data_IF_433790691188
#
_entry.id   IF_433790691188
#
_cell.length_a   1.000
_cell.length_b   1.000
_cell.length_c   1.000
_cell.angle_alpha   90.00
_cell.angle_beta   90.00
_cell.angle_gamma   90.00
#
_symmetry.space_group_name_H-M   'P 1'
#
loop_
_entity.id
_entity.type
_entity.pdbx_description
1 polymer ?
#
# COMPACT_ATOMS: atom_id res chain seq x y z
N UNK A 1 -14.59 -32.32 -12.98
CA UNK A 1 -14.38 -31.07 -13.69
C UNK A 1 -13.60 -30.70 -12.61
N UNK A 2 -12.24 -30.25 -13.02
CA UNK A 2 -11.42 -29.47 -11.78
C UNK A 2 -12.42 -28.02 -11.66
N UNK A 3 -12.08 -27.82 -10.05
CA UNK A 3 -12.62 -26.70 -9.38
C UNK A 3 -11.40 -25.78 -9.73
N UNK A 4 -12.05 -24.33 -10.20
CA UNK A 4 -11.41 -23.13 -10.35
C UNK A 4 -10.97 -22.88 -9.35
N UNK A 5 -9.42 -22.82 -9.11
CA UNK A 5 -8.51 -22.10 -7.90
C UNK A 5 -8.13 -21.16 -8.30
N UNK A 6 -8.15 -19.96 -7.64
CA UNK A 6 -7.88 -18.29 -7.91
C UNK A 6 -6.15 -18.87 -7.26
N UNK A 7 -5.22 -18.44 -7.98
CA UNK A 7 -3.67 -18.20 -7.30
C UNK A 7 -3.79 -16.34 -6.67
N UNK A 8 -3.20 -16.65 -5.65
CA UNK A 8 -3.22 -14.95 -4.97
C UNK A 8 -1.84 -14.62 -4.66
N UNK A 9 -1.47 -13.46 -4.88
CA UNK A 9 -2.46 -11.87 -4.83
C UNK A 9 -3.34 -12.13 -6.62
N UNK A 10 -4.73 -11.34 -6.44
CA UNK A 10 -5.42 -11.10 -7.48
C UNK A 10 -4.60 -10.06 -8.02
N UNK A 11 -4.83 -9.86 -9.26
CA UNK A 11 -4.43 -8.07 -9.82
C UNK A 11 -6.25 -7.33 -10.10
N UNK A 12 -6.15 -6.19 -10.20
CA UNK A 12 -7.74 -5.58 -10.35
C UNK A 12 -7.78 -5.96 -11.57
N UNK A 13 -9.12 -5.92 -11.69
CA UNK A 13 -9.82 -5.51 -13.57
C UNK A 13 -9.20 -4.04 -13.82
N UNK A 14 -9.01 -3.97 -15.00
CA UNK A 14 -8.29 -2.55 -15.97
C UNK A 14 -9.65 -2.01 -16.46
N UNK A 15 -11.17 -2.48 -16.41
CA UNK A 15 -11.90 -2.18 -17.23
C UNK A 15 -12.29 -0.42 -16.32
N UNK A 16 -12.36 -0.31 -15.56
CA UNK A 16 -12.67 0.69 -14.48
C UNK A 16 -11.98 1.08 -13.78
N UNK A 17 -11.44 2.67 -13.55
CA UNK A 17 -10.57 3.12 -12.31
C UNK A 17 -11.26 2.99 -10.84
N UNK A 18 -10.97 3.70 -9.82
CA UNK A 18 -11.49 3.42 -8.38
C UNK A 18 -12.14 5.40 -8.47
N UNK A 19 -13.43 5.66 -8.50
CA UNK A 19 -13.81 6.93 -8.22
C UNK A 19 -13.47 7.94 -7.25
N UNK A 20 -13.66 6.93 -6.22
CA UNK A 20 -13.21 7.77 -4.98
C UNK A 20 -12.33 6.49 -4.11
N UNK A 21 -11.75 7.33 -3.15
CA UNK A 21 -10.51 6.32 -2.50
C UNK A 21 -10.52 6.84 -0.97
N UNK A 22 -10.60 6.22 0.43
CA UNK A 22 -9.97 6.34 1.65
C UNK A 22 -9.18 5.45 2.05
N UNK A 23 -7.52 6.26 1.87
CA UNK A 23 -6.41 5.12 1.87
C UNK A 23 -5.70 5.63 3.00
N UNK A 24 -5.64 4.95 4.35
CA UNK A 24 -4.65 5.61 5.37
C UNK A 24 -3.97 4.30 6.26
N UNK A 25 -2.94 4.71 6.81
CA UNK A 25 -2.30 4.00 8.18
C UNK A 25 -3.26 3.83 9.05
N UNK A 26 -3.31 2.80 9.42
CA UNK A 26 -4.03 2.65 11.40
C UNK A 26 -2.81 2.28 11.88
N UNK A 27 -2.46 2.71 13.15
CA UNK A 27 -1.57 2.34 14.27
C UNK A 27 -2.14 1.78 15.13
N UNK A 28 -1.23 1.31 16.40
CA UNK A 28 -2.20 0.87 17.58
C UNK A 28 -1.13 1.95 19.05
N UNK A 29 -1.77 2.68 18.59
CA UNK A 29 -1.10 3.73 20.63
C UNK A 29 -2.10 3.70 21.18
N UNK A 30 -1.61 3.52 22.37
CA UNK A 30 -2.26 3.42 23.75
C UNK A 30 -2.00 4.36 24.18
N UNK A 31 -2.88 5.45 24.98
CA UNK A 31 -2.77 6.66 25.74
C UNK A 31 -3.08 6.55 26.82
N UNK A 32 -2.17 6.75 28.14
CA UNK A 32 -3.16 6.95 29.49
C UNK A 32 -2.86 8.19 30.37
N UNK A 33 -3.80 8.18 30.64
CA UNK A 33 -3.71 9.93 31.52
C UNK A 33 -4.30 10.09 32.84
N UNK A 34 -3.53 10.54 33.49
CA UNK A 34 -3.59 10.77 34.90
C UNK A 34 -5.03 12.04 35.23
N UNK A 35 -5.72 11.24 35.86
CA UNK A 35 -7.25 12.11 36.08
C UNK A 35 -6.51 13.54 37.25
N UNK A 36 -5.66 13.42 37.60
CA UNK A 36 -5.62 14.56 38.93
C UNK A 36 -3.98 15.57 38.33
N UNK A 37 -3.24 15.02 37.48
CA UNK A 37 -2.38 16.00 36.71
C UNK A 37 -2.93 16.13 35.48
N UNK A 38 -3.63 15.47 34.64
CA UNK A 38 -3.54 15.30 33.42
C UNK A 38 -1.90 15.01 32.52
N UNK A 39 -1.05 14.63 33.38
CA UNK A 39 -0.16 14.04 32.75
C UNK A 39 -0.29 12.67 31.56
N UNK A 40 -0.19 12.46 30.72
CA UNK A 40 -0.16 11.68 29.70
C UNK A 40 1.14 10.76 29.47
N UNK A 41 0.82 9.20 29.55
CA UNK A 41 1.92 8.53 28.90
C UNK A 41 1.50 7.78 27.79
N UNK A 42 2.11 8.10 26.70
CA UNK A 42 2.06 7.10 25.33
C UNK A 42 2.78 5.77 25.27
N UNK A 43 1.84 4.71 24.90
CA UNK A 43 2.75 3.57 24.60
C UNK A 43 2.19 3.09 22.92
N UNK A 44 3.18 3.29 22.26
CA UNK A 44 3.48 2.94 20.91
C UNK A 44 3.56 1.70 21.15
N UNK A 45 2.65 0.91 19.69
CA UNK A 45 2.85 -0.42 19.65
C UNK A 45 3.68 -0.81 18.07
N UNK A 46 4.20 -1.71 17.36
CA UNK A 46 4.93 -1.73 15.96
C UNK A 46 3.64 -1.93 15.35
N UNK A 47 2.54 -2.36 15.50
CA UNK A 47 1.26 -2.46 14.66
C UNK A 47 1.16 -1.58 13.90
N UNK A 48 1.17 -1.39 12.74
CA UNK A 48 0.51 -0.63 11.88
C UNK A 48 0.36 -1.26 10.66
N UNK A 49 -1.05 -0.81 9.57
CA UNK A 49 -1.72 -1.59 8.65
C UNK A 49 -2.40 -0.32 7.79
N UNK A 50 -1.66 -0.73 6.99
CA UNK A 50 -2.78 0.14 5.62
C UNK A 50 -4.23 -0.11 5.59
N UNK A 51 -5.13 0.63 5.54
CA UNK A 51 -6.69 0.07 5.14
C UNK A 51 -7.49 1.46 4.28
N UNK A 52 -7.73 0.73 3.49
CA UNK A 52 -8.33 1.70 2.24
C UNK A 52 -9.91 1.34 2.36
N UNK A 53 -10.95 2.15 1.32
CA UNK A 53 -12.25 1.97 1.24
C UNK A 53 -12.03 2.55 -0.14
N UNK A 54 -12.89 1.48 -0.91
CA UNK A 54 -12.57 1.96 -2.67
C UNK A 54 -14.38 2.58 -3.30
N UNK A 55 -14.86 3.30 -3.92
CA UNK A 55 -16.04 2.89 -4.49
C UNK A 55 -15.86 3.29 -5.72
N UNK A 56 -16.32 2.43 -6.20
CA UNK A 56 -16.27 2.27 -8.07
C UNK A 56 -17.20 3.58 -9.07
N UNK A 57 -16.82 3.96 -10.12
CA UNK A 57 -17.83 4.99 -10.65
C UNK A 57 -19.08 4.26 -10.64
N UNK A 58 -20.11 4.49 -11.01
CA UNK A 58 -21.16 4.07 -11.64
C UNK A 58 -21.28 3.14 -12.98
N UNK A 59 -21.50 1.73 -12.99
CA UNK A 59 -20.55 1.49 -14.42
C UNK A 59 -22.25 0.55 -14.76
N UNK A 60 -22.31 -0.18 -15.96
CA UNK A 60 -23.08 -0.72 -17.05
C UNK A 60 -22.30 -2.30 -16.68
N UNK A 61 -23.38 -3.28 -16.84
CA UNK A 61 -23.59 -4.45 -16.79
C UNK A 61 -22.15 -5.02 -16.91
N UNK A 62 -21.93 -4.61 -18.40
CA UNK A 62 -20.44 -5.51 -18.44
C UNK A 62 -19.08 -5.45 -18.09
N UNK A 63 -18.82 -4.11 -17.80
CA UNK A 63 -17.95 -3.30 -16.65
C UNK A 63 -18.35 -3.79 -15.18
N UNK A 64 -19.28 -4.05 -14.76
CA UNK A 64 -19.23 -4.48 -12.91
C UNK A 64 -19.15 -6.16 -13.10
N UNK A 65 -20.17 -6.87 -14.19
CA UNK A 65 -19.42 -8.16 -13.74
C UNK A 65 -18.24 -8.21 -14.02
N UNK A 66 -16.92 -8.02 -14.51
CA UNK A 66 -15.43 -7.90 -14.34
C UNK A 66 -15.00 -7.63 -12.59
N UNK A 67 -15.97 -6.64 -12.36
CA UNK A 67 -15.75 -6.00 -10.89
C UNK A 67 -16.10 -7.35 -10.31
N UNK A 68 -17.45 -7.83 -10.18
CA UNK A 68 -17.71 -8.63 -9.44
C UNK A 68 -17.69 -9.85 -9.31
N UNK A 69 -16.97 -10.65 -10.47
CA UNK A 69 -16.11 -11.59 -10.59
C UNK A 69 -14.88 -11.80 -9.91
N UNK A 70 -14.44 -10.67 -9.78
CA UNK A 70 -13.47 -10.19 -9.26
C UNK A 70 -13.27 -10.26 -7.64
N UNK A 71 -14.01 -9.68 -7.08
CA UNK A 71 -14.65 -9.73 -5.59
C UNK A 71 -15.03 -11.41 -5.56
N UNK A 72 -16.03 -11.72 -6.24
CA UNK A 72 -16.24 -13.09 -5.74
C UNK A 72 -15.04 -14.48 -5.58
N UNK A 73 -14.04 -14.00 -6.65
CA UNK A 73 -13.06 -14.86 -6.80
C UNK A 73 -12.18 -15.06 -5.42
N UNK A 74 -12.29 -13.86 -4.50
CA UNK A 74 -11.34 -13.36 -3.25
C UNK A 74 -12.09 -14.18 -2.14
N UNK A 75 -13.40 -14.83 -2.59
CA UNK A 75 -14.11 -15.57 -1.55
C UNK A 75 -13.70 -14.95 -0.03
N UNK A 76 -14.61 -13.44 -0.11
CA UNK A 76 -14.01 -12.49 1.08
C UNK A 76 -13.16 -12.12 1.65
N UNK A 77 -13.01 -12.46 3.28
CA UNK A 77 -11.69 -12.49 3.53
C UNK A 77 -10.58 -13.48 3.41
N UNK A 78 -10.49 -14.21 2.49
CA UNK A 78 -10.18 -15.73 2.12
C UNK A 78 -8.71 -14.77 1.71
N UNK A 79 -8.96 -14.85 0.40
CA UNK A 79 -7.84 -14.25 -0.80
C UNK A 79 -7.54 -12.71 -1.02
N UNK A 80 -6.37 -12.97 -1.31
CA UNK A 80 -5.53 -11.15 -1.51
C UNK A 80 -5.32 -10.49 -2.93
N UNK A 81 -5.55 -9.68 -2.95
CA UNK A 81 -5.20 -8.81 -4.43
C UNK A 81 -3.99 -7.63 -3.96
N UNK A 82 -3.23 -6.93 -4.59
CA UNK A 82 -2.64 -5.85 -5.26
C UNK A 82 -3.23 -4.66 -5.49
N UNK A 83 -2.91 -3.64 -4.78
CA UNK A 83 -3.63 -2.82 -4.54
C UNK A 83 -2.65 -1.27 -3.66
N UNK A 84 -2.71 -0.17 -4.82
CA UNK A 84 -2.46 0.81 -3.53
C UNK A 84 -2.91 2.11 -3.77
N UNK A 85 -2.40 3.09 -3.40
CA UNK A 85 -2.88 4.20 -3.74
C UNK A 85 -3.27 5.00 -5.09
N UNK A 86 -4.37 5.08 -5.63
CA UNK A 86 -5.47 5.19 -7.01
C UNK A 86 -4.63 6.63 -7.72
N UNK A 87 -4.80 7.68 -6.87
CA UNK A 87 -4.02 8.85 -6.72
C UNK A 87 -2.41 9.08 -6.72
N UNK A 88 -1.69 8.32 -5.86
CA UNK A 88 -0.08 8.90 -6.23
C UNK A 88 0.26 7.65 -6.64
N UNK A 89 0.62 7.02 -8.10
CA UNK A 89 1.12 6.46 -9.26
C UNK A 89 2.40 6.57 -9.36
N UNK A 90 2.87 7.70 -8.87
CA UNK A 90 4.19 8.58 -9.60
C UNK A 90 4.63 9.47 -8.40
N UNK A 91 6.29 9.11 -7.99
CA UNK A 91 6.78 10.02 -6.81
C UNK A 91 6.14 11.24 -7.84
N UNK A 92 6.54 12.73 -6.87
CA UNK A 92 7.04 13.61 -6.97
C UNK A 92 8.22 14.17 -6.78
N UNK A 93 9.66 13.52 -6.38
CA UNK A 93 10.64 13.11 -6.33
C UNK A 93 11.45 12.90 -8.18
N UNK A 94 12.60 13.01 -8.09
CA UNK A 94 13.36 13.41 -8.99
C UNK A 94 14.01 12.11 -9.64
N UNK A 95 13.72 10.51 -8.74
CA UNK A 95 14.68 9.52 -9.19
C UNK A 95 14.00 9.59 -10.37
N UNK A 96 14.61 8.53 -11.41
CA UNK A 96 14.51 8.04 -12.38
C UNK A 96 15.08 6.65 -13.19
N UNK A 97 16.31 6.44 -12.03
CA UNK A 97 16.98 5.15 -12.02
C UNK A 97 16.12 3.74 -11.50
N UNK A 98 16.70 3.04 -11.70
CA UNK A 98 16.97 1.82 -10.92
C UNK A 98 17.44 2.13 -9.13
N UNK A 99 16.57 1.65 -8.40
CA UNK A 99 17.16 2.35 -7.09
C UNK A 99 17.05 0.75 -6.42
N UNK A 100 17.98 0.66 -5.77
CA UNK A 100 18.26 -0.89 -4.66
C UNK A 100 18.50 -0.49 -3.45
N UNK A 101 18.29 -1.59 -2.53
CA UNK A 101 18.36 -1.86 -0.81
C UNK A 101 19.90 -1.46 -0.79
N UNK A 102 20.63 -1.25 -0.41
CA UNK A 102 22.04 -1.46 -0.12
C UNK A 102 22.17 -1.66 1.05
N UNK A 103 22.62 -3.27 1.41
CA UNK A 103 22.73 -3.50 2.60
C UNK A 103 21.64 -4.24 2.98
N UNK A 104 21.61 -6.06 3.47
CA UNK A 104 20.70 -6.75 3.72
C UNK A 104 20.18 -6.65 5.15
N UNK A 105 18.97 -6.87 5.40
CA UNK A 105 18.88 -7.04 7.05
C UNK A 105 18.36 -5.99 7.71
N UNK A 106 17.82 -4.67 6.88
CA UNK A 106 17.55 -3.51 7.70
C UNK A 106 16.06 -3.03 8.57
N UNK A 107 16.17 -2.43 9.65
CA UNK A 107 14.68 -2.82 10.34
C UNK A 107 14.84 -1.39 11.14
N UNK A 108 13.44 -1.04 11.20
CA UNK A 108 12.82 -0.14 11.90
C UNK A 108 12.76 0.75 11.22
N UNK A 109 12.86 2.53 10.77
CA UNK A 109 12.27 3.59 10.03
C UNK A 109 13.01 3.73 9.01
N UNK A 110 13.90 3.71 9.01
CA UNK A 110 15.10 4.33 8.05
C UNK A 110 15.54 3.48 7.14
N UNK A 111 15.60 3.14 5.64
CA UNK A 111 16.57 2.45 4.96
C UNK A 111 17.64 2.90 4.07
N UNK A 112 18.45 2.24 3.55
CA UNK A 112 19.75 2.88 2.87
C UNK A 112 19.36 2.11 1.38
N UNK A 113 19.40 2.83 0.76
CA UNK A 113 19.40 3.29 -0.80
C UNK A 113 20.53 3.25 -1.69
N UNK A 114 20.68 3.11 -2.66
CA UNK A 114 21.57 2.78 -3.70
C UNK A 114 21.01 3.44 -5.16
N UNK A 115 21.77 3.33 -6.47
CA UNK A 115 21.76 3.60 -7.42
C UNK A 115 20.99 4.82 -7.91
N UNK A 116 21.24 6.24 -7.18
CA UNK A 116 20.55 7.38 -7.64
C UNK A 116 22.12 7.90 -7.95
N UNK A 117 21.25 8.64 -9.45
CA UNK A 117 22.33 9.95 -9.45
C UNK A 117 23.29 10.83 -8.36
N UNK A 118 24.20 10.70 -8.60
CA UNK A 118 25.13 11.04 -7.56
C UNK A 118 24.91 12.54 -7.28
N UNK A 119 24.76 13.03 -5.81
CA UNK A 119 24.42 14.75 -5.56
C UNK A 119 23.09 15.30 -5.84
N UNK A 120 22.53 14.04 -6.61
CA UNK A 120 20.53 14.83 -6.91
C UNK A 120 19.89 14.51 -5.78
N UNK A 121 19.48 16.01 -5.77
CA UNK A 121 18.76 17.22 -4.77
C UNK A 121 17.35 16.11 -4.96
N UNK A 122 16.16 15.85 -3.78
CA UNK A 122 14.83 15.16 -4.12
C UNK A 122 14.95 14.76 -4.94
N UNK A 123 15.32 13.26 -4.69
CA UNK A 123 15.45 12.15 -5.18
C UNK A 123 13.86 11.43 -5.15
N UNK A 124 13.24 11.50 -3.56
CA UNK A 124 12.30 11.43 -2.77
C UNK A 124 11.55 12.64 -2.21
N UNK A 125 10.31 12.90 -2.31
CA UNK A 125 9.87 13.90 -1.60
C UNK A 125 9.44 13.36 -0.18
N UNK A 126 8.66 14.18 0.54
CA UNK A 126 7.91 13.26 1.89
C UNK A 126 6.34 13.28 1.27
N UNK A 127 6.00 11.95 1.66
CA UNK A 127 5.04 11.95 0.89
C UNK A 127 4.58 10.93 -0.44
N UNK A 128 5.97 10.89 -0.69
CA UNK A 128 6.32 9.43 -2.00
C UNK A 128 5.79 8.50 -1.44
N UNK A 129 5.29 7.22 -2.36
CA UNK A 129 5.31 5.82 -2.35
C UNK A 129 6.77 4.96 -2.61
N UNK A 130 7.13 4.70 -1.80
CA UNK A 130 7.86 3.44 -2.22
C UNK A 130 7.02 1.75 -1.85
N UNK A 131 7.70 0.98 -2.64
CA UNK A 131 7.39 -0.49 -2.35
C UNK A 131 8.70 -1.22 -2.25
N UNK A 132 8.54 -2.05 -0.97
CA UNK A 132 9.79 -3.14 -1.13
C UNK A 132 9.15 -4.02 -1.15
N UNK A 133 9.52 -5.57 -1.39
CA UNK A 133 8.78 -6.49 -1.83
C UNK A 133 7.33 -6.30 -1.55
N UNK A 134 6.97 -7.03 -1.23
CA UNK A 134 5.17 -6.78 -1.11
C UNK A 134 4.46 -5.47 -0.68
N UNK A 135 5.27 -4.73 0.04
CA UNK A 135 5.02 -3.68 1.23
C UNK A 135 5.09 -1.91 0.97
N UNK A 136 4.04 -1.34 1.79
CA UNK A 136 3.73 -0.15 0.73
C UNK A 136 4.82 1.17 2.01
N UNK A 137 5.44 1.86 1.72
CA UNK A 137 6.18 2.76 2.43
C UNK A 137 6.02 4.22 2.07
N UNK A 138 5.65 4.85 2.66
CA UNK A 138 5.53 6.55 2.38
C UNK A 138 6.65 7.08 2.97
N UNK A 139 7.62 7.79 2.26
CA UNK A 139 9.20 8.64 2.81
C UNK A 139 8.42 9.90 3.56
N UNK A 140 9.08 9.31 4.86
CA UNK A 140 7.91 11.23 5.86
C UNK A 140 9.47 11.97 5.70
N UNK A 141 10.56 12.09 4.76
CA UNK A 141 11.41 13.32 5.12
C UNK A 141 11.88 13.45 3.17
N UNK A 142 11.76 14.68 2.77
CA UNK A 142 12.75 14.74 1.68
C UNK A 142 14.70 14.13 1.68
N UNK A 143 14.15 13.63 0.61
CA UNK A 143 15.65 12.82 0.35
C UNK A 143 16.62 13.37 -0.85
N UNK A 144 18.15 13.45 -0.44
CA UNK A 144 19.15 13.96 -1.44
C UNK A 144 20.07 12.86 -1.84
N UNK A 145 20.54 12.43 -2.49
CA UNK A 145 21.92 11.41 -3.00
C UNK A 145 22.99 11.79 -2.48
N UNK A 146 23.64 11.36 -2.07
CA UNK A 146 25.13 11.47 -1.72
C UNK A 146 26.18 11.88 -2.97
N UNK A 147 27.37 11.64 -2.93
CA UNK A 147 28.42 11.68 -3.70
C UNK A 147 28.69 10.39 -4.19
N UNK A 148 28.53 9.52 -3.67
CA UNK A 148 28.12 8.10 -4.26
C UNK A 148 27.10 7.58 -4.88
N UNK A 149 25.72 8.46 -4.90
CA UNK A 149 24.64 8.12 -5.29
C UNK A 149 23.91 6.99 -4.20
N UNK A 150 24.27 6.89 -3.13
CA UNK A 150 23.49 6.38 -1.87
C UNK A 150 22.55 7.35 -1.01
N UNK A 151 21.46 6.90 -0.60
CA UNK A 151 20.74 7.73 0.36
C UNK A 151 20.22 6.92 1.44
N UNK A 152 19.98 7.58 2.44
CA UNK A 152 18.97 7.27 3.77
C UNK A 152 17.79 7.73 3.74
N UNK A 153 16.73 6.55 3.44
CA UNK A 153 15.36 7.25 3.30
C UNK A 153 14.69 6.60 4.12
N UNK A 154 13.76 8.02 4.93
CA UNK A 154 12.45 8.20 6.23
C UNK A 154 11.74 7.30 5.66
N UNK A 155 10.99 6.31 6.47
CA UNK A 155 9.68 5.48 6.31
C UNK A 155 8.47 5.57 6.96
N UNK A 156 7.53 5.16 6.72
CA UNK A 156 6.41 4.87 7.62
C UNK A 156 5.37 3.90 6.69
N UNK A 157 4.97 2.85 7.19
CA UNK A 157 5.33 2.22 8.87
C UNK A 157 6.92 1.84 8.67
N UNK A 158 7.12 1.23 10.38
CA UNK A 158 8.42 0.50 10.22
C UNK A 158 9.23 -0.87 9.08
N UNK A 159 9.85 -0.14 8.55
CA UNK A 159 10.38 -1.54 7.46
C UNK A 159 9.83 -3.23 8.37
N UNK A 160 9.33 -3.85 7.48
CA UNK A 160 8.44 -5.33 7.66
C UNK A 160 9.54 -6.25 7.47
N UNK A 161 10.01 -7.08 8.10
CA UNK A 161 10.64 -7.90 7.91
C UNK A 161 10.54 -9.63 8.35
N UNK A 162 8.98 -9.88 9.14
CA UNK A 162 8.74 -11.11 9.45
C UNK A 162 8.47 -11.95 8.08
N UNK A 163 8.02 -11.61 6.88
CA UNK A 163 7.60 -12.59 6.03
C UNK A 163 8.25 -12.47 4.91
N UNK A 164 8.55 -11.41 4.40
CA UNK A 164 9.55 -10.68 3.55
C UNK A 164 11.24 -10.39 3.78
N UNK A 165 12.24 -11.13 3.74
CA UNK A 165 13.14 -10.53 4.32
C UNK A 165 13.65 -9.61 3.28
N UNK A 166 14.06 -8.06 3.50
CA UNK A 166 14.33 -6.89 2.86
C UNK A 166 16.46 -7.57 2.40
N UNK A 167 16.36 -7.92 1.75
CA UNK A 167 17.56 -8.70 1.48
C UNK A 167 18.32 -7.47 0.49
N UNK A 168 20.01 -7.79 0.62
CA UNK A 168 20.52 -6.51 -0.60
C UNK A 168 20.55 -6.78 -1.47
N UNK A 169 20.88 -5.20 -2.29
CA UNK A 169 20.33 -5.77 -4.12
C UNK A 169 18.51 -5.44 -3.98
N UNK A 170 17.78 -5.64 -2.94
CA UNK A 170 15.98 -5.85 -3.44
C UNK A 170 16.16 -4.29 -4.09
N UNK A 171 15.07 -4.82 -5.44
CA UNK A 171 14.89 -3.30 -6.63
C UNK A 171 13.87 -2.88 -5.55
N UNK A 172 13.50 -1.76 -5.56
CA UNK A 172 12.74 -0.83 -4.88
C UNK A 172 11.77 0.11 -6.09
N UNK A 173 10.69 -0.54 -6.05
CA UNK A 173 9.23 0.13 -7.12
C UNK A 173 8.65 1.36 -6.66
N UNK A 174 8.83 2.23 -6.91
CA UNK A 174 8.52 3.73 -6.78
C UNK A 174 7.32 4.96 -7.93
N UNK A 175 6.58 3.48 -8.72
CA UNK A 175 5.79 3.80 -9.86
C UNK A 175 4.83 2.76 -9.56
N UNK A 176 3.35 3.39 -9.48
CA UNK A 176 2.36 2.15 -9.50
C UNK A 176 2.29 1.70 -8.36
N UNK A 177 3.12 1.52 -7.24
CA UNK A 177 3.55 1.19 -6.11
C UNK A 177 1.89 0.45 -5.41
N UNK A 178 2.14 -0.62 -5.21
CA UNK A 178 1.10 -1.66 -4.37
C UNK A 178 1.59 -2.27 -3.34
N UNK A 179 0.66 -2.59 -2.28
CA UNK A 179 0.85 -3.69 -1.39
C UNK A 179 -0.22 -4.42 -1.56
N UNK A 180 -0.14 -5.65 -0.67
CA UNK A 180 -1.39 -6.92 -0.92
C UNK A 180 -2.45 -6.35 0.56
N UNK A 181 -3.49 -6.51 -0.34
CA UNK A 181 -4.71 -6.22 0.72
C UNK A 181 -5.54 -7.35 0.86
N UNK A 182 -6.64 -7.53 1.74
CA UNK A 182 -7.50 -8.54 1.93
C UNK A 182 -8.86 -8.00 2.36
N UNK A 183 -9.73 -8.01 1.71
CA UNK A 183 -11.52 -7.44 1.88
C UNK A 183 -11.54 -7.58 3.52
N UNK A 184 -11.87 -7.00 4.07
CA UNK A 184 -12.52 -6.64 5.74
C UNK A 184 -13.68 -7.41 6.20
N UNK A 185 -14.53 -7.79 5.10
CA UNK A 185 -16.14 -8.07 5.11
C UNK A 185 -16.14 -9.78 3.90
N UNK A 186 -16.48 -10.38 4.74
CA UNK A 186 -17.06 -11.94 3.88
C UNK A 186 -18.21 -11.82 3.33
N UNK A 187 -19.12 -10.77 3.40
CA UNK A 187 -20.58 -10.03 2.80
C UNK A 187 -20.41 -9.65 1.51
N UNK A 188 -20.43 -9.59 0.31
CA UNK A 188 -20.49 -8.94 -0.77
C UNK A 188 -21.74 -7.79 -1.51
N UNK A 189 -21.76 -6.91 -1.18
CA UNK A 189 -23.06 -6.22 -1.36
C UNK A 189 -22.97 -5.16 -2.66
N UNK A 190 -23.64 -5.40 -3.43
CA UNK A 190 -23.45 -3.77 -4.55
C UNK A 190 -25.29 -3.39 -4.69
N UNK A 191 -25.58 -2.12 -5.36
CA UNK A 191 -26.27 -1.61 -5.61
C UNK A 191 -26.59 -1.76 -7.11
N UNK A 192 -27.95 -1.60 -7.73
CA UNK A 192 -28.70 -2.06 -9.38
C UNK A 192 -29.89 -0.58 -9.26
N UNK A 193 -29.54 -0.20 -9.94
CA UNK A 193 -30.65 0.78 -10.74
C UNK A 193 -31.87 -0.11 -11.71
N UNK A 194 -32.82 0.17 -12.06
CA UNK A 194 -33.62 0.58 -12.66
C UNK A 194 -33.10 0.30 -14.74
N UNK A 195 -31.93 1.05 -14.53
CA UNK A 195 -31.06 1.41 -15.70
C UNK A 195 -29.83 0.16 -15.87
N UNK A 196 -30.02 -0.57 -15.04
CA UNK A 196 -29.04 -1.50 -15.13
C UNK A 196 -27.35 -1.23 -14.59
N UNK A 197 -27.50 -0.05 -13.67
CA UNK A 197 -26.40 0.84 -13.96
C UNK A 197 -25.97 0.19 -12.27
N UNK A 198 -24.33 0.00 -11.66
CA UNK A 198 -23.89 -0.70 -10.67
C UNK A 198 -23.53 0.34 -9.93
N UNK A 199 -23.49 0.25 -8.55
CA UNK A 199 -22.64 0.99 -7.87
C UNK A 199 -22.37 -0.41 -6.75
N UNK A 200 -20.76 0.03 -6.74
CA UNK A 200 -20.02 -1.00 -6.07
C UNK A 200 -19.03 -0.29 -5.47
N UNK A 201 -18.85 -0.77 -3.92
CA UNK A 201 -17.79 -0.35 -2.96
C UNK A 201 -17.31 -1.11 -1.75
N UNK A 202 -16.08 -1.37 -1.72
CA UNK A 202 -15.72 -2.49 -0.80
C UNK A 202 -14.13 -1.62 0.03
N UNK A 203 -14.20 -2.41 1.45
CA UNK A 203 -12.95 -2.52 1.94
C UNK A 203 -12.26 -3.19 2.96
N UNK A 204 -10.94 -2.68 2.55
CA UNK A 204 -9.63 -3.63 2.63
C UNK A 204 -8.70 -3.29 3.40
N UNK A 205 -7.88 -4.01 4.51
CA UNK A 205 -7.13 -3.85 4.71
C UNK A 205 -5.68 -5.02 4.75
N UNK A 206 -4.30 -4.16 4.34
CA UNK A 206 -3.29 -4.82 4.38
C UNK A 206 -3.25 -6.56 4.74
N UNK A 207 -3.03 -7.32 4.05
CA UNK A 207 -2.16 -8.63 5.16
C UNK A 207 -1.41 -8.65 5.10
N UNK A 208 -0.78 -8.47 6.63
CA UNK A 208 0.62 -8.62 6.75
C UNK A 208 0.64 -10.61 6.97
#
# INVERSE_FOLDING_TARGET
MAAYTPSYPLTLPTVTGVRTQNFGLSRVVAVTQSPFTNQQQVYEHEGAQWKATFTLPPMKKESAAQWLAFLMSLRGSRGTFKIGDQDRKTIQGTATETILVNGAAQTGNAINLDGFTASRANVFLAGDYIQINSYLYMVSANVTADGSGEATVYVEPSLRTGIEAINDNTTVVYTNTTTIMRLDSNELNWDTDKVSIYGISFSCSESL
#
